data_IF_611397986787
#
_entry.id   IF_611397986787
#
_cell.length_a   1.000
_cell.length_b   1.000
_cell.length_c   1.000
_cell.angle_alpha   90.00
_cell.angle_beta   90.00
_cell.angle_gamma   90.00
#
_symmetry.space_group_name_H-M   'P 1'
#
loop_
_entity.id
_entity.type
_entity.pdbx_description
1 polymer ?
#
# COMPACT_ATOMS: atom_id res chain seq x y z
N UNK A 1 -23.31 17.08 28.52
CA UNK A 1 -23.42 18.21 27.08
C UNK A 1 -22.57 17.90 25.59
N UNK A 2 -23.31 17.78 24.87
CA UNK A 2 -22.41 17.89 23.47
C UNK A 2 -22.18 18.92 23.00
N UNK A 3 -20.86 19.43 22.51
CA UNK A 3 -20.84 20.69 22.20
C UNK A 3 -20.18 20.88 20.54
N UNK A 4 -20.93 21.97 19.53
CA UNK A 4 -20.06 22.06 18.66
C UNK A 4 -19.11 22.51 18.11
N UNK A 5 -17.86 22.18 17.78
CA UNK A 5 -17.10 23.63 17.45
C UNK A 5 -17.06 23.72 16.42
N UNK A 6 -17.76 25.12 16.14
CA UNK A 6 -17.78 26.27 15.46
C UNK A 6 -16.40 27.27 14.66
N UNK A 7 -16.56 27.62 13.53
CA UNK A 7 -15.30 28.54 13.56
C UNK A 7 -15.42 29.59 14.01
N UNK A 8 -16.55 30.03 15.02
CA UNK A 8 -16.40 31.39 15.74
C UNK A 8 -15.73 30.64 17.21
N UNK A 9 -16.84 30.11 17.72
CA UNK A 9 -16.29 29.35 19.06
C UNK A 9 -15.69 27.80 18.70
N UNK A 10 -14.16 28.02 18.06
CA UNK A 10 -13.58 26.76 18.24
C UNK A 10 -13.02 26.08 19.82
N UNK A 11 -12.82 26.49 20.53
CA UNK A 11 -12.70 26.11 21.67
C UNK A 11 -13.50 25.56 23.15
N UNK A 12 -14.75 26.76 22.93
CA UNK A 12 -15.52 26.75 23.95
C UNK A 12 -16.64 25.85 23.10
N UNK A 13 -16.70 25.94 21.98
CA UNK A 13 -17.85 24.90 21.13
C UNK A 13 -19.25 25.70 21.78
N UNK A 14 -20.76 25.29 20.53
CA UNK A 14 -21.83 25.55 20.77
C UNK A 14 -22.82 24.44 21.23
N UNK A 15 -23.64 24.85 22.58
CA UNK A 15 -24.45 23.41 22.97
C UNK A 15 -25.21 23.28 22.16
N UNK A 16 -25.38 22.01 21.97
CA UNK A 16 -26.22 21.51 21.16
C UNK A 16 -27.73 21.26 21.79
N UNK A 17 -29.14 21.28 20.92
CA UNK A 17 -30.52 21.25 21.58
C UNK A 17 -30.40 19.55 22.10
N UNK A 18 -31.00 19.84 23.21
CA UNK A 18 -31.29 18.32 24.01
C UNK A 18 -32.45 18.04 23.22
N UNK A 19 -32.40 16.34 22.43
CA UNK A 19 -33.10 15.53 21.29
C UNK A 19 -33.10 16.16 20.46
N UNK A 20 -32.44 16.94 19.26
CA UNK A 20 -32.54 16.96 18.00
C UNK A 20 -31.22 16.33 17.42
N UNK A 21 -30.17 15.32 18.36
CA UNK A 21 -29.22 14.74 17.70
C UNK A 21 -28.93 13.60 18.13
N UNK A 22 -28.92 12.75 17.53
CA UNK A 22 -28.40 11.08 17.46
C UNK A 22 -27.02 11.05 17.36
N UNK A 23 -26.25 10.43 18.47
CA UNK A 23 -24.57 10.40 18.57
C UNK A 23 -24.67 8.88 18.35
N UNK A 24 -24.20 8.55 17.49
CA UNK A 24 -23.70 7.14 16.70
C UNK A 24 -22.05 6.58 17.45
N UNK A 25 -21.59 6.19 17.82
CA UNK A 25 -20.13 5.57 18.80
C UNK A 25 -19.89 4.29 18.12
N UNK A 26 -19.43 3.88 16.60
CA UNK A 26 -18.60 2.88 16.80
C UNK A 26 -17.67 2.58 17.29
N UNK A 27 -17.57 0.92 18.11
CA UNK A 27 -16.70 1.00 18.87
C UNK A 27 -16.27 1.20 19.77
N UNK A 28 -16.97 1.96 20.98
CA UNK A 28 -16.60 2.32 21.69
C UNK A 28 -16.22 1.95 23.15
N UNK A 29 -14.67 1.66 22.99
CA UNK A 29 -13.99 1.29 24.31
C UNK A 29 -14.59 1.10 25.27
N UNK A 30 -14.67 2.15 25.76
CA UNK A 30 -15.25 2.58 27.49
C UNK A 30 -16.47 3.70 27.18
N UNK A 31 -17.18 3.78 28.31
CA UNK A 31 -18.67 4.90 28.35
C UNK A 31 -17.99 5.90 28.13
N UNK A 32 -16.57 6.51 28.18
CA UNK A 32 -15.67 8.09 28.60
C UNK A 32 -15.56 8.15 26.98
N UNK A 33 -15.71 7.68 26.20
CA UNK A 33 -15.05 7.30 25.21
C UNK A 33 -15.69 8.38 23.83
N UNK A 34 -15.80 9.87 23.79
CA UNK A 34 -16.90 10.36 23.01
C UNK A 34 -16.82 10.12 21.61
N UNK A 35 -15.70 9.33 20.91
CA UNK A 35 -15.55 9.25 19.66
C UNK A 35 -15.63 8.40 19.01
N UNK A 36 -15.43 7.17 19.89
CA UNK A 36 -15.30 5.64 19.33
C UNK A 36 -14.51 5.19 18.44
N UNK A 37 -14.41 4.34 17.81
CA UNK A 37 -13.26 3.17 17.35
C UNK A 37 -13.09 3.44 16.00
N UNK A 38 -12.34 4.65 14.95
CA UNK A 38 -12.60 5.11 13.70
C UNK A 38 -11.68 3.98 13.19
N UNK A 39 -12.46 3.06 12.16
CA UNK A 39 -11.63 2.42 10.94
C UNK A 39 -10.55 2.89 10.07
N UNK A 40 -10.83 4.30 9.78
CA UNK A 40 -9.90 4.88 9.06
C UNK A 40 -8.89 4.79 9.80
N UNK A 41 -8.44 5.11 11.16
CA UNK A 41 -7.60 4.94 11.93
C UNK A 41 -6.42 4.09 11.79
N UNK A 42 -7.19 2.86 11.60
CA UNK A 42 -6.34 1.95 11.46
C UNK A 42 -5.79 1.17 10.08
N UNK A 43 -6.87 1.50 9.05
CA UNK A 43 -6.47 1.57 7.85
C UNK A 43 -5.67 2.40 7.50
N UNK A 44 -5.54 3.72 7.99
CA UNK A 44 -4.39 4.66 7.33
C UNK A 44 -3.39 4.07 7.13
N UNK A 45 -2.37 3.11 7.90
CA UNK A 45 -1.47 2.81 8.06
C UNK A 45 -0.99 1.78 7.10
N UNK A 46 -2.04 0.76 6.79
CA UNK A 46 -2.10 -0.43 5.88
C UNK A 46 -2.04 0.21 4.23
N UNK A 47 -2.91 1.58 3.97
CA UNK A 47 -2.91 1.91 2.68
C UNK A 47 -1.79 2.67 2.28
N UNK A 48 -1.20 3.07 3.51
CA UNK A 48 0.33 4.10 3.14
C UNK A 48 1.28 3.23 2.60
N UNK A 49 1.45 2.03 3.72
CA UNK A 49 2.16 1.08 3.07
C UNK A 49 1.91 0.24 2.22
N UNK A 50 0.91 0.39 1.76
CA UNK A 50 0.33 -0.24 -0.27
C UNK A 50 0.79 0.93 -1.07
N UNK A 51 0.63 1.39 -0.96
CA UNK A 51 1.02 2.79 -1.51
C UNK A 51 2.93 2.98 -1.67
N UNK A 52 3.30 2.61 -0.61
CA UNK A 52 4.88 3.06 -0.66
C UNK A 52 5.34 1.51 -1.20
N UNK A 53 4.73 0.28 -1.13
CA UNK A 53 5.19 -0.80 -1.76
C UNK A 53 5.24 -0.70 -3.10
N UNK A 54 4.00 -0.17 -3.50
CA UNK A 54 3.84 0.15 -5.27
C UNK A 54 5.11 0.88 -5.78
N UNK A 55 5.10 2.14 -5.09
CA UNK A 55 6.49 2.97 -5.31
C UNK A 55 7.72 2.07 -5.29
N UNK A 56 7.90 1.81 -4.03
CA UNK A 56 9.10 1.21 -4.27
C UNK A 56 9.40 -0.70 -5.63
N UNK A 57 7.76 -0.87 -5.92
CA UNK A 57 8.09 -1.60 -6.83
C UNK A 57 8.30 -1.07 -8.50
N UNK A 58 7.89 -0.27 -8.45
CA UNK A 58 7.82 0.81 -9.65
C UNK A 58 9.25 1.15 -9.92
N UNK A 59 10.17 1.49 -8.59
CA UNK A 59 11.66 1.84 -8.77
C UNK A 59 12.51 0.84 -9.19
N UNK A 60 12.38 -0.18 -8.80
CA UNK A 60 12.96 -1.60 -8.78
C UNK A 60 12.47 -2.33 -10.66
N UNK A 61 11.35 -2.08 -10.82
CA UNK A 61 11.04 -2.59 -11.97
C UNK A 61 12.14 -1.55 -13.05
N UNK A 62 11.99 -0.20 -13.15
CA UNK A 62 12.78 0.78 -13.79
C UNK A 62 14.28 0.21 -13.72
N UNK A 63 14.72 0.04 -12.20
CA UNK A 63 16.13 -0.25 -12.31
C UNK A 63 16.33 -1.91 -13.13
N UNK A 64 15.45 -2.38 -13.10
CA UNK A 64 15.50 -4.10 -13.19
C UNK A 64 15.54 -3.88 -15.09
N UNK A 65 14.97 -2.95 -15.69
CA UNK A 65 14.42 -2.88 -17.10
C UNK A 65 16.11 -2.18 -17.56
N UNK A 66 16.32 -1.38 -16.81
CA UNK A 66 17.73 -0.60 -17.05
C UNK A 66 18.84 -1.29 -16.00
N UNK A 67 19.67 -2.34 -16.42
CA UNK A 67 20.55 -3.25 -15.97
C UNK A 67 21.65 -1.94 -15.62
N UNK A 68 22.61 -1.95 -14.40
CA UNK A 68 23.65 -0.70 -14.35
C UNK A 68 25.11 -1.52 -15.36
N UNK A 69 25.39 -1.20 -16.85
CA UNK A 69 26.06 -1.54 -17.44
C UNK A 69 27.55 -1.16 -16.70
N UNK A 70 28.28 -1.74 -16.14
CA UNK A 70 30.01 -1.96 -15.81
C UNK A 70 31.17 -2.06 -16.84
N UNK A 71 31.78 -1.39 -17.36
CA UNK A 71 32.70 -1.37 -18.11
C UNK A 71 34.44 -1.46 -17.04
N UNK A 72 35.25 -2.68 -17.20
CA UNK A 72 36.64 -2.55 -17.17
C UNK A 72 37.31 -2.57 -17.92
N UNK A 73 38.33 -1.47 -17.95
CA UNK A 73 38.96 -0.71 -18.96
C UNK A 73 40.28 -1.72 -18.22
N UNK A 74 41.75 -1.89 -18.69
CA UNK A 74 42.74 -2.44 -18.53
C UNK A 74 43.11 -1.14 -18.43
N UNK A 75 44.44 -1.43 -17.45
CA UNK A 75 45.82 -0.80 -17.12
C UNK A 75 46.27 0.13 -18.40
N UNK A 76 46.34 -0.46 -19.41
CA UNK A 76 47.13 -0.01 -20.49
C UNK A 76 46.54 0.98 -21.16
N UNK A 77 44.96 1.29 -20.66
CA UNK A 77 43.38 2.11 -21.40
C UNK A 77 44.23 3.61 -21.50
N UNK A 78 44.63 4.07 -22.78
CA UNK A 78 43.93 5.60 -22.66
C UNK A 78 43.04 6.38 -22.27
N UNK A 79 43.09 7.39 -21.68
CA UNK A 79 41.85 8.46 -20.98
C UNK A 79 41.04 8.64 -22.06
N UNK A 80 41.14 8.84 -23.54
CA UNK A 80 40.85 9.04 -24.78
C UNK A 80 39.82 7.69 -25.06
N UNK A 81 39.96 6.19 -24.73
CA UNK A 81 39.21 5.25 -25.04
C UNK A 81 38.15 5.16 -24.04
N UNK A 82 39.18 5.20 -22.61
CA UNK A 82 37.62 5.36 -21.47
C UNK A 82 36.44 6.54 -21.90
N UNK A 83 36.86 7.27 -22.00
CA UNK A 83 35.88 8.46 -22.23
C UNK A 83 34.38 8.35 -23.04
N UNK A 84 35.58 7.62 -24.52
CA UNK A 84 34.81 7.39 -25.69
C UNK A 84 33.90 5.97 -25.22
N UNK A 85 34.49 4.83 -24.27
CA UNK A 85 33.52 3.99 -24.01
C UNK A 85 32.18 4.66 -22.91
N UNK A 86 33.06 5.14 -21.79
CA UNK A 86 31.80 6.07 -21.63
C UNK A 86 30.37 6.91 -22.18
N UNK A 87 30.86 7.26 -23.09
CA UNK A 87 30.01 7.99 -24.02
C UNK A 87 28.78 6.80 -24.76
N UNK A 88 29.66 5.49 -25.37
CA UNK A 88 29.35 4.41 -25.42
C UNK A 88 27.97 3.86 -24.82
N UNK A 89 28.94 3.91 -23.74
CA UNK A 89 27.56 3.16 -22.11
C UNK A 89 26.36 4.17 -21.70
N UNK A 90 26.64 5.05 -22.01
CA UNK A 90 25.16 6.46 -21.73
C UNK A 90 24.77 6.32 -22.53
N UNK A 91 24.84 6.28 -23.77
CA UNK A 91 23.73 5.80 -24.88
C UNK A 91 23.12 4.61 -25.00
N UNK A 92 24.21 3.51 -24.21
CA UNK A 92 23.52 2.02 -24.33
C UNK A 92 22.25 1.45 -24.75
N UNK A 93 21.28 2.68 -24.06
CA UNK A 93 19.55 2.06 -23.80
C UNK A 93 19.39 2.37 -25.46
N UNK A 94 20.18 3.43 -26.50
CA UNK A 94 19.39 3.50 -27.45
C UNK A 94 20.00 2.66 -28.83
N UNK A 95 21.50 2.42 -28.21
CA UNK A 95 22.27 1.79 -28.92
C UNK A 95 22.03 0.42 -29.38
N UNK A 96 21.71 -0.58 -30.26
CA UNK A 96 21.68 -2.37 -30.94
C UNK A 96 23.16 -3.12 -30.65
N UNK A 97 24.09 -2.53 -30.69
CA UNK A 97 25.13 -3.01 -30.77
C UNK A 97 26.38 -1.92 -30.25
N UNK A 98 26.83 -2.74 -29.53
CA UNK A 98 28.68 -2.17 -28.38
C UNK A 98 29.64 -3.01 -29.33
N UNK A 99 30.41 -2.86 -29.36
CA UNK A 99 31.72 -3.30 -29.95
C UNK A 99 32.96 -2.67 -29.13
N UNK A 100 33.14 -3.91 -28.61
CA UNK A 100 34.58 -3.40 -26.79
C UNK A 100 36.33 -3.69 -27.87
N UNK A 101 37.26 -3.01 -27.67
CA UNK A 101 38.52 -2.96 -28.22
C UNK A 101 38.78 -4.52 -27.11
N UNK A 102 39.93 -5.06 -27.49
CA UNK A 102 40.35 -6.10 -26.95
C UNK A 102 41.11 -5.94 -25.65
N UNK A 103 41.00 -6.79 -24.78
CA UNK A 103 41.13 -6.25 -22.99
C UNK A 103 39.74 -5.05 -22.20
N UNK A 104 39.33 -4.67 -23.03
CA UNK A 104 38.00 -5.06 -22.04
C UNK A 104 36.68 -5.69 -21.96
N UNK A 105 36.38 -5.19 -20.87
CA UNK A 105 35.01 -6.17 -20.12
C UNK A 105 34.00 -5.68 -19.79
N UNK A 106 32.50 -6.27 -20.53
CA UNK A 106 31.51 -5.53 -20.04
C UNK A 106 30.48 -6.73 -19.09
N UNK A 107 30.47 -6.05 -17.83
CA UNK A 107 29.51 -6.93 -16.88
C UNK A 107 28.03 -5.70 -16.74
N UNK A 108 26.57 -6.55 -16.98
CA UNK A 108 25.36 -5.88 -17.00
C UNK A 108 25.32 -6.65 -15.31
N UNK A 109 25.27 -5.73 -14.20
CA UNK A 109 24.79 -5.76 -12.57
C UNK A 109 23.55 -5.75 -12.76
N UNK A 110 22.42 -6.90 -12.24
CA UNK A 110 21.49 -6.48 -12.35
C UNK A 110 21.06 -6.46 -10.32
N UNK A 111 20.09 -5.37 -9.90
CA UNK A 111 19.42 -5.22 -9.12
C UNK A 111 19.16 -6.64 -8.26
N UNK A 112 19.96 -6.82 -6.94
CA UNK A 112 19.68 -8.39 -6.50
C UNK A 112 18.27 -7.92 -5.80
N UNK A 113 17.46 -9.48 -6.09
CA UNK A 113 16.02 -9.40 -5.17
C UNK A 113 15.20 -9.72 -6.05
N UNK A 114 14.05 -10.28 -5.54
CA UNK A 114 12.96 -10.90 -6.28
C UNK A 114 11.58 -10.02 -6.46
N UNK A 115 11.37 -10.16 -7.70
CA UNK A 115 9.86 -9.18 -7.89
C UNK A 115 9.04 -9.99 -6.96
N UNK A 116 9.34 -10.69 -6.47
CA UNK A 116 7.70 -11.72 -5.92
C UNK A 116 7.56 -11.21 -4.43
N UNK A 117 8.76 -10.86 -4.06
CA UNK A 117 8.69 -10.00 -2.56
C UNK A 117 7.68 -9.18 -2.49
N UNK A 118 7.78 -8.54 -3.41
CA UNK A 118 6.62 -7.00 -3.68
C UNK A 118 5.46 -7.27 -3.56
N UNK A 119 5.25 -8.04 -4.31
CA UNK A 119 4.26 -9.18 -4.77
C UNK A 119 3.32 -9.34 -3.69
N UNK A 120 4.19 -10.59 -2.95
CA UNK A 120 3.58 -10.88 -1.73
C UNK A 120 3.17 -9.69 -0.46
N UNK A 121 4.27 -8.57 -0.07
CA UNK A 121 3.89 -7.56 0.74
C UNK A 121 2.73 -7.29 0.02
N UNK A 122 2.32 -6.97 -1.05
CA UNK A 122 0.67 -5.92 -1.47
C UNK A 122 -0.20 -7.53 -1.56
N UNK A 123 -0.07 -8.05 -1.64
CA UNK A 123 -0.88 -9.48 -1.33
C UNK A 123 -1.35 -9.23 0.55
N UNK A 124 -0.08 -9.21 1.07
CA UNK A 124 -0.86 -9.23 2.52
C UNK A 124 -1.41 -8.36 3.21
N UNK A 125 -1.21 -6.92 2.51
CA UNK A 125 -1.87 -5.93 2.88
C UNK A 125 -2.84 -5.78 1.94
N UNK A 126 -3.67 -6.05 1.33
CA UNK A 126 -5.13 -6.50 0.76
C UNK A 126 -5.55 -7.11 1.55
N UNK A 127 -5.18 -8.09 1.53
CA UNK A 127 -6.06 -9.42 2.77
C UNK A 127 -6.01 -8.85 3.79
N UNK A 128 -4.74 -7.91 4.52
CA UNK A 128 -5.34 -7.22 5.58
C UNK A 128 -6.33 -6.21 5.53
N UNK A 129 -6.59 -5.44 4.70
CA UNK A 129 -7.34 -4.53 4.56
C UNK A 129 -8.89 -4.94 4.06
N UNK A 130 -8.94 -5.85 3.73
CA UNK A 130 -10.08 -6.81 3.40
C UNK A 130 -10.82 -7.83 4.33
N UNK A 131 -9.70 -8.22 5.46
CA UNK A 131 -10.37 -8.68 6.55
C UNK A 131 -10.70 -7.67 7.34
N UNK A 132 -10.51 -6.41 7.71
CA UNK A 132 -10.41 -5.17 8.51
C UNK A 132 -11.54 -5.08 7.97
N UNK A 133 -12.04 -4.78 6.56
CA UNK A 133 -13.10 -3.96 6.05
C UNK A 133 -14.53 -4.79 6.46
N UNK A 134 -14.14 -6.52 5.53
CA UNK A 134 -15.28 -7.58 5.43
C UNK A 134 -15.44 -8.45 6.53
N UNK A 135 -14.30 -8.67 7.14
CA UNK A 135 -14.21 -9.76 8.89
C UNK A 135 -13.71 -10.85 7.84
N UNK A 136 -13.70 -11.28 6.45
CA UNK A 136 -13.27 -12.45 6.31
C UNK A 136 -12.04 -12.09 5.42
N UNK A 137 -11.22 -13.03 5.05
CA UNK A 137 -9.68 -13.13 4.13
C UNK A 137 -9.81 -13.67 2.68
N UNK A 138 -11.69 -14.15 2.41
CA UNK A 138 -11.86 -14.72 0.89
C UNK A 138 -12.39 -13.19 0.30
N UNK A 139 -12.83 -12.42 0.50
CA UNK A 139 -13.37 -11.62 -0.02
C UNK A 139 -13.04 -10.89 -1.64
N UNK A 140 -11.60 -11.03 -1.02
CA UNK A 140 -10.61 -10.56 -2.49
C UNK A 140 -10.49 -11.90 -3.19
N UNK A 141 -10.53 -13.18 -2.74
CA UNK A 141 -9.93 -14.84 -3.92
C UNK A 141 -10.95 -15.39 -4.21
N UNK A 142 -11.66 -14.86 -5.02
CA UNK A 142 -12.94 -15.47 -5.49
C UNK A 142 -12.75 -16.21 -6.54
N UNK A 143 -11.26 -16.56 -7.11
CA UNK A 143 -10.74 -17.39 -7.97
C UNK A 143 -10.43 -18.55 -7.97
N UNK A 144 -10.77 -19.24 -6.57
CA UNK A 144 -10.88 -20.48 -6.13
C UNK A 144 -11.34 -21.24 -5.12
N UNK A 145 -12.35 -20.46 -4.56
CA UNK A 145 -12.87 -20.94 -3.17
C UNK A 145 -14.22 -21.92 -3.18
N UNK A 146 -13.94 -22.91 -2.98
CA UNK A 146 -14.66 -24.12 -2.63
C UNK A 146 -16.32 -23.67 -2.73
N UNK A 147 -17.33 -24.07 -3.31
CA UNK A 147 -18.75 -23.29 -3.09
C UNK A 147 -18.98 -23.10 -0.84
N UNK A 148 -18.52 -23.87 -0.19
CA UNK A 148 -18.85 -24.27 0.89
C UNK A 148 -17.37 -22.96 1.68
N UNK A 149 -16.09 -22.54 1.02
CA UNK A 149 -15.98 -21.24 1.79
C UNK A 149 -16.70 -19.93 1.14
N UNK A 150 -17.40 -19.91 0.02
CA UNK A 150 -18.29 -18.81 -0.32
C UNK A 150 -19.36 -18.33 0.43
N UNK A 151 -20.10 -19.61 1.18
CA UNK A 151 -21.10 -19.62 2.06
C UNK A 151 -21.25 -18.66 3.50
N UNK A 152 -19.63 -19.53 3.90
CA UNK A 152 -19.16 -19.12 5.17
C UNK A 152 -18.87 -17.63 5.11
N UNK A 153 -18.51 -17.48 3.93
CA UNK A 153 -17.33 -16.08 3.79
C UNK A 153 -18.95 -15.01 3.94
N UNK A 154 -20.40 -15.38 3.04
CA UNK A 154 -21.36 -15.03 3.35
C UNK A 154 -22.32 -14.81 4.42
N UNK A 155 -22.05 -15.95 5.12
CA UNK A 155 -22.49 -15.97 6.47
C UNK A 155 -21.79 -15.02 7.69
N UNK A 156 -20.60 -14.87 7.20
CA UNK A 156 -19.79 -13.86 7.97
C UNK A 156 -20.45 -12.42 8.19
N UNK A 157 -20.44 -12.42 6.79
CA UNK A 157 -20.72 -10.35 5.88
C UNK A 157 -22.32 -10.34 6.66
N UNK A 158 -23.31 -11.34 6.67
CA UNK A 158 -24.46 -11.24 7.00
C UNK A 158 -24.46 -11.04 8.80
N UNK A 159 -23.61 -11.84 9.27
CA UNK A 159 -23.71 -11.55 10.66
C UNK A 159 -23.45 -9.94 11.07
N UNK A 160 -21.87 -10.06 10.77
CA UNK A 160 -21.38 -8.38 10.53
C UNK A 160 -22.59 -6.97 10.11
N UNK A 161 -23.17 -7.72 9.09
CA UNK A 161 -24.37 -6.59 9.35
C UNK A 161 -25.29 -6.17 9.80
N UNK A 162 -25.78 -7.41 10.56
CA UNK A 162 -26.99 -7.61 11.45
C UNK A 162 -26.21 -7.20 12.95
N UNK A 163 -24.86 -7.44 13.47
CA UNK A 163 -24.54 -6.37 14.16
C UNK A 163 -24.62 -5.18 14.15
N UNK A 164 -23.94 -4.62 12.86
CA UNK A 164 -24.05 -3.14 12.71
C UNK A 164 -25.47 -2.74 12.89
N UNK A 165 -26.52 -3.31 12.12
CA UNK A 165 -27.81 -2.83 12.74
C UNK A 165 -28.43 -2.92 13.72
N UNK A 166 -27.61 -3.76 14.70
CA UNK A 166 -28.44 -3.65 16.37
C UNK A 166 -27.87 -2.50 16.78
N UNK A 167 -26.30 -1.96 16.66
CA UNK A 167 -25.84 -1.09 17.24
C UNK A 167 -26.55 0.39 17.02
N UNK A 168 -26.75 0.63 15.41
CA UNK A 168 -27.48 1.72 15.62
C UNK A 168 -28.94 1.69 16.01
N UNK A 169 -29.23 0.34 15.90
CA UNK A 169 -31.06 0.77 16.46
C UNK A 169 -30.84 0.82 17.83
N UNK A 170 -29.67 0.74 18.62
CA UNK A 170 -29.38 0.52 20.20
C UNK A 170 -29.14 2.10 20.12
N UNK A 171 -28.59 2.86 19.34
CA UNK A 171 -28.68 4.15 19.41
C UNK A 171 -29.82 5.07 19.20
N UNK A 172 -30.55 4.52 18.28
CA UNK A 172 -32.13 5.17 18.41
C UNK A 172 -33.15 5.17 19.20
N UNK A 173 -32.48 4.01 19.92
CA UNK A 173 -34.20 3.79 21.07
C UNK A 173 -33.08 4.60 22.00
#
# INVERSE_FOLDING_TARGET
TMRLCTREKAFEGEELPARKFVVHRYWAQSNGDPYGAALGRILYPLVKFKRRALESQLLYSDRFSNPTAVAKAPLSATTVEVDTLYDHLSNLSQETALVLPEGFDLEFVNPGGSPETFQNLRQLLCDSIVNLIAGEDEAGQSSSGSRASSEVAQSVRTTRAHDLSELVSATLN
#
